data_IF_540894950508
#
_entry.id   IF_540894950508
#
_cell.length_a   1.000
_cell.length_b   1.000
_cell.length_c   1.000
_cell.angle_alpha   90.00
_cell.angle_beta   90.00
_cell.angle_gamma   90.00
#
_symmetry.space_group_name_H-M   'P 1'
#
loop_
_entity.id
_entity.type
_entity.pdbx_description
1 polymer ?
#
# COMPACT_ATOMS: atom_id res chain seq x y z
N UNK A 1 4.59 9.89 9.48
CA UNK A 1 5.40 9.07 8.34
C UNK A 1 5.34 7.71 9.31
N UNK A 2 5.78 7.73 10.46
CA UNK A 2 5.64 6.48 11.14
C UNK A 2 3.99 6.12 11.58
N UNK A 3 3.52 7.22 12.39
CA UNK A 3 2.21 7.60 12.44
C UNK A 3 1.43 7.02 11.61
N UNK A 4 1.73 7.25 10.43
CA UNK A 4 1.06 6.79 9.02
C UNK A 4 0.92 5.30 9.18
N UNK A 5 2.19 4.42 9.09
CA UNK A 5 1.87 3.58 8.98
C UNK A 5 1.08 2.56 10.69
N UNK A 6 1.17 3.38 11.34
CA UNK A 6 0.80 3.18 12.70
C UNK A 6 -1.03 3.08 12.47
N UNK A 7 -1.39 3.96 12.44
CA UNK A 7 -3.12 3.43 12.01
C UNK A 7 -3.66 3.09 11.17
N UNK A 8 -2.78 2.85 9.87
CA UNK A 8 -3.36 1.97 8.88
C UNK A 8 -3.13 0.55 9.45
N UNK A 9 -2.33 -0.02 10.10
CA UNK A 9 -1.96 -1.09 10.89
C UNK A 9 -3.31 -0.69 12.06
N UNK A 10 -3.45 0.28 12.72
CA UNK A 10 -5.23 0.16 13.60
C UNK A 10 -6.40 -0.08 12.63
N UNK A 11 -6.73 0.27 11.59
CA UNK A 11 -7.84 -0.06 10.79
C UNK A 11 -7.96 -1.29 10.01
N UNK A 12 -6.56 -2.12 10.19
CA UNK A 12 -6.45 -3.78 10.03
C UNK A 12 -6.70 -4.74 10.68
N UNK A 13 -7.41 -6.02 10.48
CA UNK A 13 -7.60 -7.17 11.48
C UNK A 13 -6.33 -7.56 11.03
N UNK A 14 -5.19 -7.38 11.79
CA UNK A 14 -4.12 -8.38 12.00
C UNK A 14 -4.52 -9.66 12.74
N UNK A 15 -4.89 -9.28 14.34
CA UNK A 15 -5.12 -10.53 15.02
C UNK A 15 -5.86 -11.63 14.94
N UNK A 16 -6.90 -11.13 14.06
CA UNK A 16 -7.87 -12.16 13.63
C UNK A 16 -7.09 -13.34 12.17
N UNK A 17 -5.42 -12.64 12.08
CA UNK A 17 -5.02 -13.29 10.98
C UNK A 17 -6.13 -13.02 9.55
N UNK A 18 -6.94 -11.88 9.33
CA UNK A 18 -7.90 -11.34 8.27
C UNK A 18 -7.17 -10.78 7.31
N UNK A 19 -6.09 -10.32 7.83
CA UNK A 19 -5.55 -9.37 7.11
C UNK A 19 -3.77 -9.04 7.26
N UNK A 20 -3.10 -8.42 6.62
CA UNK A 20 -1.09 -8.76 6.66
C UNK A 20 -0.42 -7.39 6.14
N UNK A 21 0.57 -7.50 6.70
CA UNK A 21 1.24 -5.88 6.72
C UNK A 21 2.55 -6.78 6.20
N UNK A 22 3.46 -5.82 5.38
CA UNK A 22 4.47 -5.58 4.82
C UNK A 22 5.30 -4.46 4.56
N UNK A 23 6.08 -4.09 5.06
CA UNK A 23 6.60 -2.78 5.24
C UNK A 23 8.18 -2.65 4.71
N UNK A 24 8.14 -1.97 3.37
CA UNK A 24 9.47 -1.82 2.49
C UNK A 24 9.99 -0.11 2.67
N UNK A 25 11.10 -0.22 2.62
CA UNK A 25 11.62 1.50 2.87
C UNK A 25 13.18 1.02 1.10
N UNK A 26 12.60 1.75 0.45
CA UNK A 26 13.59 2.17 -0.74
C UNK A 26 14.52 3.50 -0.96
N UNK A 27 15.66 3.54 -1.47
CA UNK A 27 15.68 4.60 -2.05
C UNK A 27 16.99 4.48 -3.49
N UNK A 28 17.87 3.99 -3.24
CA UNK A 28 19.10 3.40 -3.85
C UNK A 28 18.37 2.11 -4.61
N UNK A 29 18.19 1.25 -3.43
CA UNK A 29 17.80 0.29 -3.33
C UNK A 29 16.77 -0.40 -2.33
N UNK A 30 15.79 -1.69 -2.22
CA UNK A 30 14.63 -1.62 -1.68
C UNK A 30 15.30 -2.55 -0.24
N UNK A 31 14.62 -2.02 0.60
CA UNK A 31 14.98 -2.98 2.60
C UNK A 31 14.11 -3.33 2.39
N UNK A 32 13.62 -4.41 3.06
CA UNK A 32 12.24 -4.73 3.85
C UNK A 32 12.91 -4.82 5.41
N UNK A 33 11.63 -4.52 6.09
CA UNK A 33 11.21 -3.81 7.27
C UNK A 33 10.59 -5.39 7.86
N UNK A 34 9.91 -5.58 7.38
CA UNK A 34 9.49 -7.07 7.53
C UNK A 34 8.52 -7.35 6.45
N UNK A 35 8.33 -8.71 6.02
CA UNK A 35 7.19 -9.33 5.19
C UNK A 35 5.63 -9.51 5.55
N UNK A 36 4.89 -10.37 5.12
CA UNK A 36 3.42 -10.54 4.85
C UNK A 36 2.99 -11.54 6.03
N UNK A 37 3.90 -12.16 6.42
CA UNK A 37 3.85 -13.53 7.81
C UNK A 37 4.94 -13.13 8.85
N UNK A 38 5.85 -12.29 8.71
CA UNK A 38 6.35 -11.97 10.48
C UNK A 38 6.09 -11.73 11.50
N UNK A 39 4.72 -11.25 11.25
CA UNK A 39 3.60 -10.89 13.00
C UNK A 39 2.59 -11.44 12.64
N UNK A 40 2.02 -11.72 13.70
CA UNK A 40 0.27 -12.38 13.58
C UNK A 40 0.02 -11.56 14.34
N UNK A 41 0.25 -10.46 15.09
CA UNK A 41 -0.52 -9.40 16.15
C UNK A 41 -0.04 -8.27 15.96
N UNK A 42 -1.34 -7.04 15.56
CA UNK A 42 -1.58 -5.65 15.77
C UNK A 42 -0.33 -5.10 16.61
N UNK A 43 0.06 -5.62 17.78
CA UNK A 43 1.03 -4.78 18.93
C UNK A 43 2.31 -5.31 18.27
N UNK A 44 2.84 -6.06 17.33
CA UNK A 44 3.94 -6.58 16.88
C UNK A 44 4.21 -5.54 15.59
N UNK A 45 3.08 -5.43 14.95
CA UNK A 45 3.20 -4.57 13.65
C UNK A 45 3.71 -3.19 14.33
N UNK A 46 2.85 -2.64 15.53
CA UNK A 46 2.71 -1.46 15.61
C UNK A 46 4.29 -1.30 16.69
N UNK A 47 4.91 -2.50 17.29
CA UNK A 47 6.15 -2.15 17.66
C UNK A 47 6.96 -2.42 16.89
N UNK A 48 7.65 -2.78 16.13
CA UNK A 48 8.17 -2.84 14.72
C UNK A 48 8.20 -1.24 13.81
N UNK A 49 6.62 -0.84 13.57
CA UNK A 49 6.93 0.45 12.96
C UNK A 49 7.28 1.76 14.00
N UNK A 50 7.59 1.62 15.21
CA UNK A 50 7.93 2.73 16.04
C UNK A 50 9.19 2.60 16.01
N UNK A 51 9.82 1.13 16.00
CA UNK A 51 11.22 1.01 15.77
C UNK A 51 12.01 2.00 14.28
N UNK A 52 10.67 1.86 13.36
CA UNK A 52 11.68 2.08 11.96
C UNK A 52 12.24 3.51 12.07
N UNK A 53 13.82 3.06 11.25
CA UNK A 53 14.47 4.22 11.52
C UNK A 53 14.58 4.73 10.05
N UNK A 54 14.93 5.63 9.13
CA UNK A 54 14.41 6.15 7.95
C UNK A 54 16.11 5.74 6.78
N UNK A 55 15.92 4.63 6.38
CA UNK A 55 16.83 4.34 5.09
C UNK A 55 17.49 5.24 4.93
N UNK A 56 17.55 6.38 4.27
CA UNK A 56 18.07 7.32 3.48
C UNK A 56 18.76 6.89 2.19
N UNK A 57 19.71 7.18 1.76
CA UNK A 57 20.31 7.21 0.45
C UNK A 57 19.91 7.64 -0.97
N UNK A 58 20.55 8.02 -1.52
CA UNK A 58 20.22 8.45 -2.83
C UNK A 58 20.83 7.51 -4.17
N UNK A 59 20.02 7.33 -5.41
CA UNK A 59 19.16 8.21 -6.13
C UNK A 59 18.04 7.31 -5.17
N UNK A 60 16.74 8.08 -6.24
CA UNK A 60 15.55 7.27 -6.19
C UNK A 60 14.97 6.49 -7.20
N UNK A 61 15.30 4.77 -6.95
CA UNK A 61 14.95 3.96 -7.74
C UNK A 61 13.67 3.11 -7.30
N UNK A 62 12.54 4.33 -8.10
CA UNK A 62 11.39 3.33 -7.82
C UNK A 62 10.98 2.24 -8.65
N UNK A 63 11.42 2.04 -9.91
CA UNK A 63 11.11 0.61 -10.78
C UNK A 63 11.55 -0.40 -10.08
N UNK A 64 12.73 -0.20 -9.22
CA UNK A 64 13.98 -1.12 -8.63
C UNK A 64 13.41 -1.91 -7.31
N UNK A 65 12.30 -0.67 -6.95
CA UNK A 65 11.58 -1.05 -5.59
C UNK A 65 10.25 -1.95 -6.14
N UNK A 66 9.72 -1.27 -7.31
CA UNK A 66 8.67 -1.90 -7.44
C UNK A 66 8.53 -3.51 -8.31
N UNK A 67 9.40 -3.53 -9.00
CA UNK A 67 10.24 -4.99 -9.33
C UNK A 67 11.05 -5.64 -7.85
N UNK A 68 11.14 -5.34 -7.18
CA UNK A 68 11.69 -6.32 -5.70
C UNK A 68 10.03 -6.94 -5.61
N UNK A 69 9.16 -6.03 -4.92
CA UNK A 69 7.66 -6.33 -4.38
C UNK A 69 7.23 -7.15 -5.46
N UNK A 70 6.97 -7.44 -6.43
CA UNK A 70 6.59 -8.38 -7.13
C UNK A 70 7.40 -9.69 -7.00
N UNK A 71 8.43 -9.90 -6.98
CA UNK A 71 9.73 -10.74 -6.85
C UNK A 71 10.06 -11.39 -5.29
N UNK A 72 9.48 -10.69 -4.55
CA UNK A 72 9.82 -10.51 -3.17
C UNK A 72 8.78 -10.96 -2.06
N UNK A 73 8.13 -9.61 -2.15
CA UNK A 73 6.75 -9.64 -1.22
C UNK A 73 5.74 -10.17 -1.74
N UNK A 74 5.05 -10.04 -2.59
CA UNK A 74 3.72 -10.60 -3.01
C UNK A 74 4.03 -11.81 -3.65
N UNK A 75 4.45 -12.73 -2.84
CA UNK A 75 4.95 -14.01 -3.02
C UNK A 75 4.33 -14.87 -1.95
N UNK A 76 4.06 -16.26 -2.54
CA UNK A 76 3.61 -17.23 -1.44
C UNK A 76 4.55 -17.43 0.40
N UNK A 77 5.99 -17.50 -0.11
CA UNK A 77 7.11 -17.67 0.64
C UNK A 77 7.17 -16.59 1.94
N UNK A 78 6.59 -15.06 1.23
CA UNK A 78 6.78 -14.17 1.78
C UNK A 78 4.77 -13.76 2.88
N UNK A 79 4.39 -14.47 2.78
CA UNK A 79 3.20 -14.49 3.35
C UNK A 79 1.65 -13.82 2.28
N UNK A 80 2.01 -13.30 1.03
CA UNK A 80 1.39 -13.32 0.20
C UNK A 80 -0.09 -14.41 0.15
N UNK A 81 -1.40 -13.87 -0.09
CA UNK A 81 -2.61 -14.94 -0.31
C UNK A 81 -3.24 -14.87 -1.43
N UNK A 82 -2.42 -14.27 -2.38
CA UNK A 82 -2.96 -14.04 -3.81
C UNK A 82 -3.57 -15.14 -4.92
N UNK A 83 -2.84 -16.10 -4.54
CA UNK A 83 -3.35 -17.95 -5.14
C UNK A 83 -4.83 -17.67 -4.39
N UNK A 84 -5.22 -17.46 -2.96
CA UNK A 84 -5.96 -17.96 -2.13
C UNK A 84 -7.54 -16.62 -2.70
N UNK A 85 -7.01 -15.98 -3.26
CA UNK A 85 -7.88 -14.83 -4.12
C UNK A 85 -8.31 -13.70 -3.07
N UNK A 86 -7.32 -13.19 -2.41
CA UNK A 86 -7.12 -12.62 -1.57
C UNK A 86 -6.94 -11.37 -2.06
N UNK A 87 -7.42 -10.03 -2.23
CA UNK A 87 -6.73 -8.40 -2.66
C UNK A 87 -5.10 -8.47 -2.32
N UNK A 88 -4.39 -7.85 -3.11
CA UNK A 88 -3.00 -7.84 -2.70
C UNK A 88 -3.21 -6.07 -2.95
N UNK A 89 -3.34 -5.51 -1.83
CA UNK A 89 -3.23 -3.52 -1.76
C UNK A 89 -1.18 -3.69 -1.88
N UNK A 90 -1.07 -2.21 -2.31
CA UNK A 90 0.45 -1.54 -2.77
C UNK A 90 -0.28 -0.26 -2.62
N UNK A 91 -0.04 0.11 -1.47
CA UNK A 91 0.02 1.73 -0.96
C UNK A 91 1.76 2.44 -1.39
N UNK A 92 1.33 2.85 -2.56
CA UNK A 92 3.19 3.30 -3.44
C UNK A 92 3.57 4.25 -2.65
N UNK A 93 4.44 4.95 -1.98
CA UNK A 93 4.94 6.45 -1.50
C UNK A 93 6.35 6.82 -2.29
N UNK A 94 6.24 8.38 -2.17
CA UNK A 94 7.46 8.71 -3.32
C UNK A 94 7.29 10.30 -2.39
N UNK A 95 8.66 11.32 -2.59
CA UNK A 95 8.91 12.14 -2.00
C UNK A 95 9.04 12.75 -3.39
N UNK A 96 9.61 12.00 -4.86
CA UNK A 96 10.44 12.58 -5.78
C UNK A 96 9.99 11.83 -6.79
N UNK A 97 10.65 12.78 -8.29
CA UNK A 97 10.82 11.90 -9.90
C UNK A 97 11.56 10.59 -9.26
N UNK A 98 11.58 9.48 -10.00
CA UNK A 98 12.31 7.86 -9.81
C UNK A 98 13.47 8.81 -11.09
N UNK A 99 14.48 7.95 -10.72
CA UNK A 99 15.90 7.62 -11.56
C UNK A 99 15.97 6.45 -12.89
N UNK A 100 14.71 5.82 -12.76
CA UNK A 100 14.73 4.35 -13.10
C UNK A 100 13.63 4.46 -13.85
N UNK A 101 12.99 3.37 -15.33
CA UNK A 101 11.49 3.27 -15.56
C UNK A 101 11.31 2.39 -14.81
N UNK A 102 9.83 3.17 -14.52
CA UNK A 102 8.86 2.84 -13.54
C UNK A 102 7.77 1.78 -14.45
N UNK A 103 8.25 1.32 -16.09
CA UNK A 103 7.13 1.53 -16.73
C UNK A 103 6.76 -0.30 -16.61
N UNK A 104 7.61 -1.08 -17.16
CA UNK A 104 7.64 -2.45 -16.95
C UNK A 104 7.59 -2.64 -15.56
N UNK A 105 8.12 -2.20 -14.31
CA UNK A 105 7.70 -2.56 -12.43
C UNK A 105 6.34 -2.84 -12.76
N UNK A 106 5.48 -1.52 -12.76
CA UNK A 106 4.49 -1.34 -12.40
C UNK A 106 3.05 -1.93 -13.49
N UNK A 107 3.88 -2.42 -14.96
CA UNK A 107 3.04 -3.04 -15.60
C UNK A 107 2.64 -4.39 -15.29
N UNK A 108 3.90 -5.03 -14.57
CA UNK A 108 4.06 -6.55 -14.18
C UNK A 108 3.20 -6.61 -12.74
N UNK A 109 3.36 -5.31 -11.49
CA UNK A 109 2.28 -5.42 -10.80
C UNK A 109 1.20 -5.54 -11.01
N UNK A 110 0.57 -4.74 -11.97
CA UNK A 110 -0.68 -5.04 -12.60
C UNK A 110 -1.09 -6.06 -12.87
N UNK A 111 -0.45 -6.42 -13.62
CA UNK A 111 -0.59 -8.16 -14.72
C UNK A 111 -0.22 -9.04 -13.24
N UNK A 112 0.29 -8.91 -12.28
CA UNK A 112 0.35 -9.40 -11.06
C UNK A 112 -1.31 -9.64 -10.14
N UNK A 113 -2.12 -8.95 -10.26
CA UNK A 113 -3.20 -8.19 -9.93
C UNK A 113 -3.16 -7.71 -8.50
N UNK A 114 -1.68 -6.69 -8.13
CA UNK A 114 -1.72 -6.00 -7.38
C UNK A 114 -2.14 -4.52 -7.37
N UNK A 115 -3.36 -4.02 -6.56
CA UNK A 115 -3.74 -3.18 -7.10
C UNK A 115 -3.03 -1.76 -5.83
N UNK A 116 -2.60 -0.86 -6.61
CA UNK A 116 -1.63 0.17 -6.65
C UNK A 116 -2.41 1.29 -6.24
N UNK A 117 -2.00 1.91 -5.01
CA UNK A 117 -2.19 3.62 -5.09
C UNK A 117 -1.50 4.53 -4.75
N UNK A 118 -1.13 5.18 -5.64
CA UNK A 118 0.30 6.30 -5.55
C UNK A 118 -0.19 7.80 -4.92
N UNK A 119 0.42 7.47 -3.90
CA UNK A 119 1.09 8.74 -2.39
C UNK A 119 2.29 10.02 -3.21
N UNK A 120 1.96 10.30 -3.96
CA UNK A 120 3.02 11.60 -4.59
C UNK A 120 2.70 12.50 -3.61
N UNK A 121 3.79 13.28 -3.86
CA UNK A 121 4.09 15.14 -3.11
C UNK A 121 4.75 16.06 -4.28
N UNK A 122 5.00 17.82 -3.71
CA UNK A 122 5.50 18.14 -4.64
C UNK A 122 7.16 18.08 -5.98
N UNK A 123 7.26 17.44 -5.28
CA UNK A 123 8.73 16.71 -5.76
C UNK A 123 8.61 15.48 -6.70
N UNK A 124 7.34 14.60 -7.13
CA UNK A 124 7.32 13.63 -7.50
C UNK A 124 6.51 14.36 -8.69
N UNK A 125 6.89 13.10 -9.75
CA UNK A 125 5.82 12.93 -11.17
C UNK A 125 4.52 12.86 -11.37
N UNK A 126 3.43 13.23 -11.14
CA UNK A 126 2.04 12.90 -11.27
C UNK A 126 2.18 12.28 -12.56
N UNK A 127 2.40 12.21 -13.61
CA UNK A 127 2.74 11.37 -14.83
C UNK A 127 3.05 9.84 -14.16
N UNK A 128 4.53 9.43 -13.23
CA UNK A 128 4.73 8.70 -12.53
C UNK A 128 3.84 7.76 -11.46
N UNK A 129 3.47 8.88 -11.06
CA UNK A 129 2.29 8.08 -10.22
C UNK A 129 1.19 7.61 -11.13
N UNK A 130 0.73 8.23 -11.59
CA UNK A 130 -0.48 7.80 -12.69
C UNK A 130 -0.19 6.49 -13.48
N UNK A 131 0.70 6.35 -13.86
CA UNK A 131 1.84 5.09 -14.66
C UNK A 131 1.65 3.73 -13.56
N UNK A 132 2.24 4.03 -12.44
CA UNK A 132 2.07 3.73 -11.20
C UNK A 132 0.91 2.26 -11.12
N UNK A 133 -0.38 3.65 -10.98
CA UNK A 133 -1.42 3.09 -10.30
C UNK A 133 -2.54 2.19 -11.20
N UNK A 134 -2.02 3.30 -12.66
CA UNK A 134 -3.19 2.81 -13.53
C UNK A 134 -4.49 3.41 -14.15
N UNK A 135 -4.93 3.40 -12.55
CA UNK A 135 -5.87 4.63 -12.96
C UNK A 135 -5.64 6.06 -11.90
N UNK A 136 -6.32 6.98 -12.58
CA UNK A 136 -5.46 8.40 -12.22
C UNK A 136 -6.81 8.57 -10.51
N UNK A 137 -7.58 8.25 -10.06
CA UNK A 137 -8.52 8.81 -9.10
C UNK A 137 -7.33 7.78 -7.57
N UNK A 138 -6.69 6.57 -7.87
CA UNK A 138 -5.71 6.57 -6.95
C UNK A 138 -4.43 7.12 -6.92
N UNK A 139 -4.24 8.02 -7.79
CA UNK A 139 -3.02 8.78 -8.26
C UNK A 139 -2.71 10.32 -7.41
N UNK A 140 -2.77 9.55 -6.00
CA UNK A 140 -3.05 10.95 -4.86
C UNK A 140 -1.96 11.93 -4.11
N UNK A 141 -2.06 12.70 -4.28
CA UNK A 141 -1.13 14.21 -4.34
C UNK A 141 -1.26 15.10 -3.16
N UNK A 142 -0.05 15.27 -2.27
CA UNK A 142 0.01 16.52 -1.05
C UNK A 142 1.01 17.55 -1.59
N UNK A 143 1.11 18.59 -1.07
CA UNK A 143 2.08 19.55 -0.92
C UNK A 143 3.39 18.42 -0.42
N UNK A 144 3.83 18.37 1.05
CA UNK A 144 4.64 17.70 1.58
C UNK A 144 4.22 16.52 2.18
N UNK A 145 5.85 15.87 2.57
CA UNK A 145 5.69 14.54 3.53
C UNK A 145 4.96 14.49 4.92
N UNK A 146 4.55 15.84 5.76
CA UNK A 146 4.04 16.17 6.97
C UNK A 146 2.60 16.58 6.31
N UNK A 147 2.03 17.18 5.68
CA UNK A 147 0.66 17.53 4.52
C UNK A 147 0.11 15.80 4.50
N UNK A 148 0.55 15.04 4.65
CA UNK A 148 -0.12 14.07 4.41
C UNK A 148 -1.34 13.52 5.46
N UNK A 149 -1.62 13.91 6.80
CA UNK A 149 -3.17 14.24 6.92
C UNK A 149 -4.24 14.39 6.22
N UNK A 150 -3.97 15.24 5.26
CA UNK A 150 -4.80 15.67 4.55
C UNK A 150 -5.41 15.02 3.03
N UNK A 151 -4.94 13.98 2.88
CA UNK A 151 -4.97 12.67 1.63
C UNK A 151 -5.39 11.54 2.64
N UNK A 152 -6.33 11.53 3.64
CA UNK A 152 -5.68 10.70 4.76
C UNK A 152 -7.07 9.51 4.68
N UNK A 153 -8.09 10.20 4.28
CA UNK A 153 -9.53 9.35 4.19
C UNK A 153 -9.34 9.09 3.29
N UNK A 154 -8.92 9.87 1.92
CA UNK A 154 -9.20 9.66 0.46
C UNK A 154 -8.47 8.00 0.09
N UNK A 155 -7.13 8.00 1.11
CA UNK A 155 -6.47 6.74 0.83
C UNK A 155 -7.47 5.58 1.26
N UNK A 156 -8.35 5.69 2.36
CA UNK A 156 -9.26 4.50 2.91
C UNK A 156 -10.27 4.46 1.28
N UNK A 157 -10.93 5.23 1.24
CA UNK A 157 -12.26 4.86 0.42
C UNK A 157 -11.65 4.44 -0.81
N UNK A 158 -10.25 4.92 -1.19
CA UNK A 158 -9.16 3.95 -2.25
C UNK A 158 -8.90 2.63 -2.58
N UNK A 159 -8.83 2.33 -1.46
CA UNK A 159 -8.72 1.12 -0.43
C UNK A 159 -9.80 0.33 -0.68
N UNK A 160 -10.95 0.90 -0.37
CA UNK A 160 -12.39 0.27 -0.27
C UNK A 160 -12.99 -0.22 -1.32
N UNK A 161 -12.50 1.40 -2.48
CA UNK A 161 -13.05 0.63 -4.01
C UNK A 161 -12.15 -0.15 -4.32
N UNK A 162 -10.92 -0.18 -4.83
CA UNK A 162 -10.02 -0.77 -5.34
C UNK A 162 -10.52 -2.31 -4.82
N UNK A 163 -10.62 -2.75 -3.57
CA UNK A 163 -11.02 -3.65 -3.31
C UNK A 163 -12.29 -4.60 -3.66
N UNK A 164 -13.38 -3.45 -3.91
CA UNK A 164 -14.49 -3.82 -4.40
C UNK A 164 -14.46 -4.23 -6.12
N UNK A 165 -13.62 -3.56 -6.79
CA UNK A 165 -13.67 -3.86 -8.21
C UNK A 165 -12.58 -4.96 -8.39
N UNK A 166 -12.41 -5.78 -7.50
CA UNK A 166 -11.55 -7.49 -7.91
C UNK A 166 -12.43 -8.30 -6.77
N UNK A 167 -13.74 -7.88 -6.75
CA UNK A 167 -14.59 -8.86 -6.54
C UNK A 167 -15.82 -9.12 -7.62
N UNK A 168 -15.93 -10.07 -8.55
CA UNK A 168 -16.51 -9.94 -9.42
C UNK A 168 -18.04 -10.37 -8.67
N UNK A 169 -19.33 -9.40 -9.46
CA UNK A 169 -20.51 -9.40 -8.58
C UNK A 169 -21.25 -10.72 -9.11
N UNK A 170 -21.92 -10.96 -7.80
CA UNK A 170 -23.27 -11.50 -7.97
C UNK A 170 -24.21 -11.12 -7.18
N UNK A 171 -25.52 -11.13 -8.04
CA UNK A 171 -26.15 -10.01 -7.58
C UNK A 171 -27.21 -9.17 -7.04
N UNK A 172 -27.08 -8.72 -5.78
CA UNK A 172 -28.44 -7.81 -5.43
C UNK A 172 -28.61 -8.69 -4.00
N UNK A 173 -28.44 -7.64 -2.73
CA UNK A 173 -29.14 -7.15 -2.21
C UNK A 173 -28.74 -5.60 -1.56
N UNK A 174 -29.68 -5.06 -1.86
CA UNK A 174 -29.69 -3.14 -1.25
C UNK A 174 -29.79 -3.69 0.56
N UNK A 175 -29.04 -3.56 1.34
CA UNK A 175 -28.49 -3.70 2.84
C UNK A 175 -28.00 -2.41 3.35
N UNK A 176 -29.24 -1.75 4.01
CA UNK A 176 -28.66 -0.50 4.86
C UNK A 176 -27.64 -0.58 6.10
N UNK A 177 -26.75 -0.20 5.72
CA UNK A 177 -25.41 -0.31 7.02
C UNK A 177 -25.86 1.16 7.67
N UNK A 178 -25.85 1.00 8.98
CA UNK A 178 -25.51 2.19 9.94
C UNK A 178 -24.24 1.92 10.70
N UNK A 179 -23.82 3.55 10.77
CA UNK A 179 -22.80 3.74 11.62
C UNK A 179 -21.31 2.72 12.32
N UNK A 180 -20.48 3.17 12.06
CA UNK A 180 -19.17 3.37 13.00
C UNK A 180 -18.19 3.87 12.40
N UNK A 181 -17.69 5.19 12.87
CA UNK A 181 -16.74 5.83 13.19
C UNK A 181 -15.21 5.71 12.30
N UNK A 182 -14.91 6.84 11.95
CA UNK A 182 -13.16 6.88 12.14
C UNK A 182 -12.29 6.41 11.37
N UNK A 183 -11.06 6.71 11.19
CA UNK A 183 -10.70 8.14 10.96
C UNK A 183 -9.30 7.62 9.74
N UNK A 184 -8.91 8.22 8.37
CA UNK A 184 -8.18 9.13 8.02
C UNK A 184 -6.83 8.64 8.24
N UNK A 185 -5.53 8.21 7.13
CA UNK A 185 -4.40 7.94 7.10
C UNK A 185 -3.73 8.12 5.45
N UNK A 186 -2.38 8.62 5.41
CA UNK A 186 -1.03 9.59 5.62
C UNK A 186 0.13 8.94 5.12
N UNK A 187 0.16 8.19 4.23
CA UNK A 187 1.64 8.13 3.12
C UNK A 187 2.67 7.55 3.51
N UNK A 188 3.19 5.97 3.67
CA UNK A 188 4.69 5.34 3.61
C UNK A 188 4.74 3.92 2.94
N UNK A 189 5.66 3.67 2.33
CA UNK A 189 5.68 2.44 1.37
C UNK A 189 4.91 1.05 1.78
N UNK A 190 3.71 0.68 2.02
CA UNK A 190 2.60 -0.15 2.64
C UNK A 190 2.24 -1.57 1.48
N UNK A 191 2.77 -2.86 1.89
CA UNK A 191 1.63 -4.09 1.35
C UNK A 191 1.15 -4.75 2.02
N UNK A 192 -0.41 -4.42 2.11
CA UNK A 192 -1.32 -5.11 2.50
C UNK A 192 -2.12 -6.14 1.74
N UNK A 193 -2.08 -7.18 2.26
CA UNK A 193 -3.06 -8.10 1.83
C UNK A 193 -4.34 -8.12 3.01
N UNK A 194 -5.91 -7.24 2.07
CA UNK A 194 -7.03 -6.65 2.98
C UNK A 194 -7.89 -8.42 2.43
N UNK A 195 -9.07 -8.33 2.82
CA UNK A 195 -9.76 -9.56 3.24
C UNK A 195 -11.11 -9.07 2.15
N UNK A 196 -11.65 -9.96 1.06
CA UNK A 196 -13.10 -9.87 0.82
C UNK A 196 -13.73 -9.19 1.88
N UNK A 197 -14.70 -8.23 1.78
CA UNK A 197 -16.02 -8.33 2.45
C UNK A 197 -17.18 -9.64 1.72
N UNK A 198 -18.24 -9.86 2.56
CA UNK A 198 -18.82 -10.83 2.96
C UNK A 198 -20.17 -10.79 2.81
#
# INVERSE_FOLDING_TARGET
MRDFVQKQVDTLSVDDGKDRVSVVQYSSDPAVQFYLNTYTTKREVLDSVRGLRHKGGRPLNTGAALRYLRDNVFTASAGSRRSSGVPQVLILITGGRSFDSIDEPASALKQLGVLTIAIGTRGSDPRELQTITGEPSYALSVSELTDLPKVQQQLESSVEAAVFEVTPELPTVIGTLSDTSYCWLQKLLISATVRKSK
#
